data_IF_176794722044
#
_entry.id   IF_176794722044
#
_cell.length_a   1.000
_cell.length_b   1.000
_cell.length_c   1.000
_cell.angle_alpha   90.00
_cell.angle_beta   90.00
_cell.angle_gamma   90.00
#
_symmetry.space_group_name_H-M   'P 1'
#
loop_
_entity.id
_entity.type
_entity.pdbx_description
1 polymer ?
#
# COMPACT_ATOMS: atom_id res chain seq x y z
N UNK A 1 -15.76 -13.76 0.92
CA UNK A 1 -14.57 -13.47 0.91
C UNK A 1 -13.54 -14.64 2.04
N UNK A 2 -12.46 -15.11 0.76
CA UNK A 2 -12.16 -16.02 1.35
C UNK A 2 -10.52 -15.82 1.54
N UNK A 3 -10.10 -16.41 2.91
CA UNK A 3 -8.44 -16.35 3.16
C UNK A 3 -7.05 -17.30 3.44
N UNK A 4 -6.41 -16.75 2.85
CA UNK A 4 -5.24 -18.04 2.22
C UNK A 4 -3.96 -17.58 3.54
N UNK A 5 -3.27 -18.95 4.13
CA UNK A 5 -2.64 -18.80 4.82
C UNK A 5 -1.08 -19.29 4.15
N UNK A 6 0.18 -18.05 3.65
CA UNK A 6 1.35 -18.62 2.62
C UNK A 6 2.55 -18.58 3.98
N UNK A 7 2.39 -19.74 4.35
CA UNK A 7 3.74 -20.18 5.23
C UNK A 7 4.96 -19.96 4.57
N UNK A 8 6.32 -19.09 4.96
CA UNK A 8 7.30 -18.64 5.29
C UNK A 8 8.39 -20.01 4.99
N UNK A 9 9.47 -19.54 4.55
CA UNK A 9 10.40 -21.00 4.78
C UNK A 9 10.52 -20.77 6.38
N UNK A 10 10.90 -21.67 7.22
CA UNK A 10 11.09 -20.89 8.84
C UNK A 10 12.73 -20.74 8.64
N UNK A 11 12.93 -19.91 9.55
CA UNK A 11 14.37 -18.99 9.99
C UNK A 11 14.68 -20.26 11.06
N UNK A 12 14.24 -20.89 11.77
CA UNK A 12 14.45 -21.67 13.22
C UNK A 12 13.95 -22.68 13.16
N UNK A 13 14.01 -23.86 13.93
CA UNK A 13 13.22 -24.97 14.57
C UNK A 13 12.36 -24.18 15.70
N UNK A 14 11.18 -24.42 15.61
CA UNK A 14 9.43 -23.82 16.31
C UNK A 14 9.34 -22.96 16.04
N UNK A 15 9.59 -21.98 15.20
CA UNK A 15 9.01 -20.66 14.72
C UNK A 15 8.65 -20.92 12.95
N UNK A 16 7.34 -19.99 12.98
CA UNK A 16 6.81 -20.48 11.68
C UNK A 16 6.24 -18.90 11.66
N UNK A 17 6.56 -17.97 10.65
CA UNK A 17 5.66 -17.08 9.88
C UNK A 17 5.14 -17.33 8.66
N UNK A 18 3.93 -16.58 8.51
CA UNK A 18 2.89 -16.62 7.94
C UNK A 18 2.47 -15.33 7.04
N UNK A 19 2.22 -15.02 5.45
CA UNK A 19 1.50 -13.72 5.17
C UNK A 19 0.28 -14.22 4.64
N UNK A 20 -0.54 -13.53 5.20
CA UNK A 20 -2.18 -13.54 5.03
C UNK A 20 -2.33 -13.12 4.06
N UNK A 21 -3.21 -13.33 3.29
CA UNK A 21 -4.57 -12.97 2.08
C UNK A 21 -5.52 -12.98 2.52
N UNK A 22 -6.54 -12.25 2.25
CA UNK A 22 -7.71 -11.71 2.32
C UNK A 22 -8.55 -11.75 0.68
N UNK A 23 -9.40 -12.57 -0.18
CA UNK A 23 -9.95 -12.44 -0.89
C UNK A 23 -10.95 -12.25 -1.51
N UNK A 24 -12.10 -11.03 -2.54
CA UNK A 24 -12.92 -10.81 -2.14
C UNK A 24 -13.52 -10.84 -3.96
N UNK A 25 -14.62 -10.64 -4.32
CA UNK A 25 -14.91 -10.42 -5.69
C UNK A 25 -14.69 -12.18 -6.17
N UNK A 26 -14.85 -11.96 -7.86
CA UNK A 26 -14.64 -12.80 -8.37
C UNK A 26 -13.39 -13.39 -9.36
N UNK A 27 -12.46 -14.35 -9.54
CA UNK A 27 -11.19 -14.23 -10.17
C UNK A 27 -11.43 -13.97 -11.94
N UNK A 28 -12.53 -13.91 -12.37
CA UNK A 28 -12.90 -13.60 -13.73
C UNK A 28 -12.80 -12.35 -14.17
N UNK A 29 -12.91 -11.40 -12.96
CA UNK A 29 -12.61 -10.32 -13.38
C UNK A 29 -11.13 -9.68 -13.33
N UNK A 30 -11.22 -8.46 -13.79
CA UNK A 30 -10.13 -7.13 -13.39
C UNK A 30 -9.60 -7.57 -11.78
N UNK A 31 -8.44 -7.87 -11.61
CA UNK A 31 -7.34 -7.63 -10.17
C UNK A 31 -7.04 -6.73 -9.78
N UNK A 32 -7.47 -6.78 -8.25
CA UNK A 32 -6.51 -5.48 -7.45
C UNK A 32 -5.55 -6.20 -6.71
N UNK A 33 -4.76 -5.96 -6.39
CA UNK A 33 -3.96 -6.44 -5.13
C UNK A 33 -3.57 -5.08 -4.24
N UNK A 34 -4.07 -5.21 -3.05
CA UNK A 34 -3.32 -4.18 -2.11
C UNK A 34 -2.67 -4.70 -1.04
N UNK A 35 -1.57 -3.93 -0.62
CA UNK A 35 -0.92 -4.72 0.57
C UNK A 35 0.10 -3.05 1.41
N UNK A 36 0.02 -3.67 3.01
CA UNK A 36 0.73 -2.83 3.70
C UNK A 36 1.74 -3.12 4.24
N UNK A 37 2.48 -2.62 5.24
CA UNK A 37 3.69 -3.16 6.17
C UNK A 37 4.44 -4.04 5.38
N UNK A 38 5.01 -3.67 4.24
CA UNK A 38 6.12 -4.06 3.69
C UNK A 38 7.53 -3.58 4.32
N UNK A 39 7.37 -2.04 4.85
CA UNK A 39 8.61 -2.27 5.93
C UNK A 39 7.39 -1.98 7.02
N UNK A 40 7.97 -2.92 8.05
CA UNK A 40 7.01 -3.29 9.70
C UNK A 40 6.77 -2.30 10.30
N UNK A 41 7.72 -0.94 9.99
CA UNK A 41 7.74 0.12 11.28
C UNK A 41 6.69 1.21 10.50
N UNK A 42 6.18 0.80 9.59
CA UNK A 42 5.26 1.64 8.65
C UNK A 42 3.51 1.33 9.04
N UNK A 43 3.43 1.62 9.79
CA UNK A 43 1.99 1.08 10.62
C UNK A 43 0.52 1.82 10.06
N UNK A 44 0.96 3.03 9.53
CA UNK A 44 -0.43 3.92 9.22
C UNK A 44 -1.26 3.24 8.07
N UNK A 45 -0.54 2.14 7.10
CA UNK A 45 -1.05 1.48 5.97
C UNK A 45 -1.58 0.08 6.73
N UNK A 46 -1.28 -0.53 7.85
CA UNK A 46 -2.06 -1.31 8.22
C UNK A 46 -3.32 -0.63 8.78
N UNK A 47 -3.41 -0.18 9.45
CA UNK A 47 -5.01 0.71 10.06
C UNK A 47 -5.36 0.91 8.77
N UNK A 48 -5.40 1.26 7.46
CA UNK A 48 -6.23 1.48 6.68
C UNK A 48 -6.21 0.29 5.89
N UNK A 49 -5.52 -0.83 5.67
CA UNK A 49 -5.82 -1.81 5.16
C UNK A 49 -6.66 -2.47 6.49
N UNK A 50 -6.85 -2.16 7.31
CA UNK A 50 -8.06 -3.25 8.65
C UNK A 50 -9.49 -2.66 8.18
N UNK A 51 -9.53 -1.45 7.56
CA UNK A 51 -10.93 -0.65 7.60
C UNK A 51 -11.30 -1.29 6.11
N UNK A 52 -10.17 -0.79 5.14
CA UNK A 52 -10.65 -1.70 3.73
C UNK A 52 -11.25 -3.20 3.91
N UNK A 53 -10.31 -3.71 4.61
CA UNK A 53 -11.19 -5.16 5.05
C UNK A 53 -12.65 -5.31 4.83
N UNK A 54 -12.89 -4.06 6.14
CA UNK A 54 -13.94 -4.27 6.60
C UNK A 54 -15.48 -3.83 5.21
N UNK A 55 -14.78 -2.67 4.76
CA UNK A 55 -15.36 -1.70 3.47
C UNK A 55 -15.63 -2.96 2.45
N UNK A 56 -15.03 -3.49 2.01
CA UNK A 56 -14.63 -4.91 0.78
C UNK A 56 -15.67 -5.72 1.37
N UNK A 57 -15.91 -6.36 2.63
CA UNK A 57 -16.62 -7.55 3.07
C UNK A 57 -17.65 -6.78 2.67
N UNK A 58 -18.52 -5.64 3.26
CA UNK A 58 -19.70 -5.16 3.28
C UNK A 58 -20.53 -4.71 1.52
N UNK A 59 -19.06 -4.41 0.57
CA UNK A 59 -19.26 -4.33 -0.78
C UNK A 59 -19.59 -5.47 -1.57
N UNK A 60 -18.69 -6.44 -1.06
CA UNK A 60 -19.17 -7.68 -1.44
C UNK A 60 -20.34 -8.72 -1.20
N UNK A 61 -20.65 -8.13 -0.26
CA UNK A 61 -22.11 -8.42 0.34
C UNK A 61 -23.35 -7.82 -0.38
N UNK A 62 -22.91 -6.80 -0.51
CA UNK A 62 -23.83 -5.89 -1.74
C UNK A 62 -23.94 -6.19 -2.74
N UNK A 63 -22.72 -7.61 -3.63
CA UNK A 63 -22.93 -7.48 -4.50
C UNK A 63 -22.11 -6.14 -5.68
N UNK A 64 -21.75 -5.45 -4.92
CA UNK A 64 -20.90 -4.57 -5.57
C UNK A 64 -19.39 -4.28 -6.43
N UNK A 65 -18.77 -5.54 -5.89
CA UNK A 65 -17.52 -5.66 -6.34
C UNK A 65 -17.75 -5.72 -8.02
N UNK A 66 -17.01 -5.58 -8.97
CA UNK A 66 -16.93 -5.32 -10.26
C UNK A 66 -15.19 -5.81 -10.22
N UNK A 67 -14.22 -6.05 -9.32
CA UNK A 67 -13.31 -7.19 -9.63
C UNK A 67 -12.86 -7.73 -8.64
N UNK A 68 -11.86 -8.60 -8.64
CA UNK A 68 -11.51 -9.34 -7.87
C UNK A 68 -10.15 -8.64 -6.85
N UNK A 69 -10.38 -8.81 -5.81
CA UNK A 69 -9.28 -8.16 -4.60
C UNK A 69 -8.88 -9.21 -3.92
N UNK A 70 -7.24 -8.96 -4.14
CA UNK A 70 -6.72 -9.62 -2.89
C UNK A 70 -5.86 -8.40 -2.35
N UNK A 71 -6.00 -8.58 -0.80
CA UNK A 71 -5.49 -7.85 0.46
C UNK A 71 -4.72 -8.56 1.64
N UNK A 72 -3.57 -7.85 1.19
CA UNK A 72 -2.31 -8.69 2.23
C UNK A 72 -2.36 -7.08 3.48
N UNK A 73 -2.75 -7.12 4.42
CA UNK A 73 -2.64 -6.13 5.75
C UNK A 73 -1.87 -6.25 6.05
N UNK A 74 -0.49 -6.88 6.64
CA UNK A 74 0.70 -7.49 7.16
C UNK A 74 1.63 -8.20 5.60
N UNK A 75 2.57 -7.36 5.27
CA UNK A 75 3.02 -8.09 3.47
C UNK A 75 4.47 -8.64 4.78
N UNK A 76 5.05 -8.03 5.41
CA UNK A 76 5.92 -8.23 6.00
C UNK A 76 6.50 -8.74 7.22
N UNK A 77 5.61 -10.14 8.17
CA UNK A 77 5.68 -10.63 9.64
C UNK A 77 7.40 -10.49 9.97
N UNK A 78 7.99 -10.57 9.20
CA UNK A 78 9.85 -10.76 9.39
C UNK A 78 10.07 -9.15 10.22
N UNK A 79 10.25 -8.26 9.06
CA UNK A 79 10.40 -6.91 9.97
C UNK A 79 9.33 -6.28 10.38
N UNK A 80 8.14 -6.52 10.70
CA UNK A 80 7.01 -7.09 12.01
C UNK A 80 7.56 -6.90 13.71
N UNK A 81 8.38 -8.25 13.52
CA UNK A 81 8.59 -8.66 14.27
C UNK A 81 10.01 -8.08 14.63
N UNK A 82 10.92 -7.42 14.15
CA UNK A 82 12.35 -6.90 14.83
C UNK A 82 11.83 -5.55 15.28
N UNK A 83 12.37 -5.78 16.79
CA UNK A 83 12.42 -4.65 17.52
C UNK A 83 14.10 -4.96 18.18
N UNK A 84 14.11 -4.01 18.89
CA UNK A 84 15.90 -3.47 19.65
C UNK A 84 15.27 -2.86 20.93
N UNK A 85 15.49 -3.37 21.83
CA UNK A 85 15.14 -2.19 23.20
C UNK A 85 14.03 -1.53 23.49
N UNK A 86 13.10 -2.27 22.62
CA UNK A 86 11.54 -1.40 22.31
C UNK A 86 11.45 -0.59 21.21
N UNK A 87 12.76 -0.03 20.42
CA UNK A 87 12.65 0.76 19.01
C UNK A 87 12.41 -1.02 17.45
N UNK A 88 11.75 -0.15 17.00
CA UNK A 88 10.93 -0.93 15.93
C UNK A 88 12.00 -0.64 15.28
N UNK A 89 12.85 -1.82 14.14
CA UNK A 89 13.53 -1.58 13.20
C UNK A 89 12.74 -1.91 11.88
N UNK A 90 11.87 -1.81 11.79
CA UNK A 90 10.79 -2.52 10.06
C UNK A 90 11.55 -2.38 8.97
N UNK A 91 12.62 -1.18 8.80
CA UNK A 91 12.91 -1.26 7.26
C UNK A 91 13.70 -2.33 6.83
N UNK A 92 14.86 -2.16 7.60
CA UNK A 92 16.08 -3.11 7.16
C UNK A 92 15.97 -4.55 7.73
N UNK A 93 16.36 -5.62 6.94
CA UNK A 93 16.08 -6.91 7.41
C UNK A 93 17.51 -7.10 8.41
N UNK A 94 17.55 -7.60 9.77
CA UNK A 94 18.12 -7.08 10.26
C UNK A 94 20.01 -8.43 10.24
N UNK A 95 19.36 -9.36 9.83
CA UNK A 95 20.45 -10.45 9.19
C UNK A 95 21.46 -10.03 8.62
N UNK A 96 20.66 -9.83 7.17
CA UNK A 96 21.30 -8.61 5.70
C UNK A 96 21.73 -7.65 5.39
N UNK A 97 21.03 -6.87 6.40
CA UNK A 97 21.18 -5.28 6.58
C UNK A 97 20.78 -4.83 4.79
N UNK A 98 19.65 -5.42 4.32
CA UNK A 98 18.93 -5.45 2.91
C UNK A 98 17.65 -4.57 3.25
N UNK A 99 17.56 -3.19 2.43
CA UNK A 99 16.22 -2.70 2.81
C UNK A 99 14.88 -3.67 1.85
N UNK A 100 13.94 -3.84 2.88
CA UNK A 100 12.73 -5.00 2.76
C UNK A 100 11.90 -4.38 1.46
N UNK A 101 11.86 -3.01 1.07
CA UNK A 101 11.82 -2.94 -0.63
C UNK A 101 12.80 -2.59 -1.50
N UNK A 102 14.05 -3.06 -1.77
CA UNK A 102 15.39 -3.34 -2.41
C UNK A 102 14.92 -4.67 -3.02
N UNK A 103 15.92 -4.63 -4.12
CA UNK A 103 16.14 -5.74 -4.98
C UNK A 103 15.18 -6.60 -5.35
N UNK A 104 14.26 -6.57 -5.89
CA UNK A 104 13.25 -7.57 -6.26
C UNK A 104 13.30 -7.88 -7.66
N UNK A 105 13.83 -9.08 -7.87
CA UNK A 105 13.84 -9.59 -9.28
C UNK A 105 13.27 -8.98 -10.36
N UNK A 106 14.08 -8.44 -11.73
CA UNK A 106 13.87 -7.83 -12.49
C UNK A 106 13.74 -9.01 -13.49
N UNK A 107 12.39 -9.36 -14.36
CA UNK A 107 11.91 -10.55 -14.75
C UNK A 107 12.19 -10.50 -16.54
N UNK A 108 11.83 -9.28 -16.72
CA UNK A 108 11.72 -8.77 -18.00
C UNK A 108 12.42 -9.28 -19.29
N UNK A 109 13.71 -8.93 -19.52
CA UNK A 109 14.63 -10.25 -20.26
C UNK A 109 14.76 -11.53 -20.32
N UNK A 110 14.40 -12.37 -18.81
CA UNK A 110 14.13 -13.60 -18.97
C UNK A 110 13.34 -14.18 -19.65
N UNK A 111 11.35 -12.96 -19.52
CA UNK A 111 10.63 -13.44 -19.97
C UNK A 111 10.59 -13.26 -21.60
N UNK A 112 11.24 -12.36 -22.18
CA UNK A 112 11.13 -11.84 -22.94
C UNK A 112 11.76 -13.09 -23.88
N UNK A 113 13.10 -13.85 -23.31
CA UNK A 113 13.46 -14.82 -23.79
C UNK A 113 12.92 -16.27 -23.94
N UNK A 114 12.08 -16.16 -22.88
CA UNK A 114 11.26 -17.71 -22.99
C UNK A 114 9.79 -17.13 -23.73
N UNK A 115 9.22 -16.06 -23.88
CA UNK A 115 7.95 -16.38 -24.70
C UNK A 115 7.87 -15.47 -25.86
N UNK A 116 9.16 -15.50 -26.69
CA UNK A 116 9.31 -14.85 -28.01
C UNK A 116 9.02 -15.59 -28.72
N UNK A 117 8.72 -17.03 -28.66
CA UNK A 117 8.15 -17.46 -29.81
C UNK A 117 6.23 -18.03 -29.64
N UNK A 118 6.11 -17.83 -28.60
CA UNK A 118 5.09 -17.54 -27.60
C UNK A 118 3.55 -16.99 -28.05
N UNK A 119 3.84 -15.80 -28.20
CA UNK A 119 2.81 -14.90 -28.25
C UNK A 119 1.90 -14.29 -29.28
N UNK A 120 0.96 -14.07 -29.12
CA UNK A 120 -0.10 -14.28 -30.17
C UNK A 120 -0.69 -12.85 -30.53
N UNK A 121 -1.44 -13.30 -31.97
CA UNK A 121 -2.16 -11.95 -32.55
C UNK A 121 -3.64 -11.61 -31.66
N UNK A 122 -3.81 -11.59 -30.54
CA UNK A 122 -4.76 -11.70 -29.28
C UNK A 122 -4.21 -10.92 -27.81
N UNK A 123 -4.30 -9.59 -27.82
CA UNK A 123 -3.93 -9.27 -26.35
C UNK A 123 -4.32 -10.29 -25.10
N UNK A 124 -5.37 -10.73 -25.26
CA UNK A 124 -6.15 -11.37 -23.93
C UNK A 124 -5.23 -12.66 -23.84
N UNK A 125 -4.66 -13.38 -24.74
CA UNK A 125 -3.95 -14.13 -24.76
C UNK A 125 -2.54 -14.51 -24.16
N UNK A 126 -2.24 -12.88 -24.82
CA UNK A 126 -0.47 -12.46 -24.33
C UNK A 126 -0.59 -12.49 -23.27
N UNK A 127 -1.46 -11.79 -22.05
CA UNK A 127 -1.60 -11.04 -20.87
C UNK A 127 -1.34 -12.51 -19.88
N UNK A 128 -2.46 -13.54 -20.43
CA UNK A 128 -2.29 -15.01 -19.09
C UNK A 128 -1.00 -15.60 -19.84
N UNK A 129 -0.31 -15.55 -20.83
CA UNK A 129 0.65 -16.16 -21.04
C UNK A 129 1.71 -15.31 -20.33
N UNK A 130 2.29 -13.98 -20.03
CA UNK A 130 2.85 -13.25 -19.22
C UNK A 130 2.43 -13.83 -17.86
N UNK A 131 1.27 -13.65 -17.30
CA UNK A 131 0.97 -13.79 -16.08
C UNK A 131 1.41 -15.46 -15.63
N UNK A 132 1.02 -16.19 -16.07
CA UNK A 132 1.23 -17.58 -16.02
C UNK A 132 3.06 -18.27 -16.25
N UNK A 133 3.71 -17.35 -16.88
CA UNK A 133 4.90 -17.02 -17.18
C UNK A 133 5.61 -16.70 -15.77
N UNK A 134 5.33 -15.11 -15.03
CA UNK A 134 5.71 -15.30 -13.69
C UNK A 134 5.38 -16.00 -12.60
N UNK A 135 4.08 -16.22 -12.57
CA UNK A 135 4.03 -17.32 -11.78
C UNK A 135 4.61 -18.62 -11.51
N UNK A 136 4.71 -19.05 -12.99
CA UNK A 136 5.68 -20.32 -12.86
C UNK A 136 6.90 -19.90 -12.49
N UNK A 137 7.72 -18.68 -12.66
CA UNK A 137 8.93 -18.49 -12.18
C UNK A 137 8.67 -18.19 -10.63
N UNK A 138 8.07 -17.53 -10.03
CA UNK A 138 8.24 -17.75 -8.70
C UNK A 138 7.45 -18.79 -7.76
N UNK A 139 6.56 -19.82 -8.40
CA UNK A 139 6.60 -21.26 -7.80
C UNK A 139 7.97 -22.16 -8.13
N UNK A 140 8.66 -21.87 -8.92
CA UNK A 140 9.37 -22.98 -9.08
C UNK A 140 10.79 -22.36 -9.00
N UNK A 141 11.35 -21.15 -8.62
CA UNK A 141 12.10 -20.74 -7.65
C UNK A 141 12.00 -21.26 -6.05
N UNK A 142 13.55 -21.80 -5.38
CA UNK A 142 13.58 -22.39 -4.10
C UNK A 142 13.97 -20.93 -3.41
N UNK A 143 13.50 -21.03 -2.68
CA UNK A 143 13.79 -19.62 -1.60
C UNK A 143 15.02 -20.21 -1.04
N UNK A 144 16.04 -19.10 -0.69
CA UNK A 144 17.05 -19.27 0.16
C UNK A 144 16.71 -19.93 1.52
N UNK A 145 15.80 -18.64 2.00
CA UNK A 145 15.52 -18.13 3.33
C UNK A 145 14.55 -17.37 3.43
N UNK A 146 14.19 -17.18 4.73
CA UNK A 146 13.05 -16.40 4.82
C UNK A 146 12.36 -15.25 4.30
N UNK A 147 13.60 -14.41 4.04
CA UNK A 147 13.28 -13.04 2.95
C UNK A 147 12.96 -13.39 1.94
N UNK A 148 13.70 -13.92 1.15
CA UNK A 148 13.50 -14.84 -0.50
C UNK A 148 12.34 -15.11 -0.18
N UNK A 149 11.63 -16.61 0.66
CA UNK A 149 10.06 -16.88 0.30
C UNK A 149 9.17 -15.43 0.86
N UNK A 150 9.35 -14.53 1.38
CA UNK A 150 8.29 -13.59 1.53
C UNK A 150 8.08 -12.81 0.52
N UNK A 151 9.48 -12.21 -0.36
CA UNK A 151 9.31 -11.20 -1.67
C UNK A 151 8.78 -12.83 -2.44
N UNK A 152 9.17 -14.01 -2.48
CA UNK A 152 8.48 -14.93 -3.77
C UNK A 152 7.19 -14.78 -3.25
N UNK A 153 6.50 -14.56 -2.72
CA UNK A 153 5.12 -14.77 -2.00
C UNK A 153 4.32 -13.92 -2.92
N UNK A 154 5.32 -12.62 -2.69
CA UNK A 154 4.35 -11.30 -2.57
C UNK A 154 4.12 -11.33 -4.21
N UNK A 155 5.41 -10.66 -4.90
CA UNK A 155 5.99 -10.77 -6.12
C UNK A 155 4.30 -12.01 -6.96
N UNK A 156 4.45 -12.75 -6.40
CA UNK A 156 3.27 -14.07 -6.76
C UNK A 156 2.00 -13.86 -6.95
N UNK A 157 1.45 -13.39 -6.16
CA UNK A 157 0.32 -12.73 -5.98
C UNK A 157 -0.02 -11.46 -6.27
N UNK A 158 1.00 -9.89 -6.53
CA UNK A 158 1.29 -8.81 -7.10
C UNK A 158 0.74 -9.05 -8.41
N UNK A 159 1.58 -10.07 -9.24
CA UNK A 159 1.92 -10.06 -10.30
C UNK A 159 0.65 -10.70 -11.19
N UNK A 160 -0.80 -10.70 -11.03
CA UNK A 160 -1.98 -11.50 -11.30
C UNK A 160 -2.37 -10.24 -11.18
N UNK A 161 -2.45 -9.20 -10.84
CA UNK A 161 -3.47 -7.92 -10.78
C UNK A 161 -3.02 -7.14 -11.81
N UNK A 162 -4.07 -6.17 -12.00
CA UNK A 162 -4.27 -5.38 -13.38
C UNK A 162 -4.26 -3.95 -12.37
N UNK A 163 -4.25 -3.81 -11.05
CA UNK A 163 -3.50 -2.39 -10.38
C UNK A 163 -2.95 -2.97 -8.97
N UNK A 164 -1.90 -2.90 -8.60
CA UNK A 164 -1.54 -2.88 -7.35
C UNK A 164 -1.10 -1.79 -6.86
N UNK A 165 -1.68 -1.23 -5.37
CA UNK A 165 -1.66 -0.59 -4.31
C UNK A 165 -0.71 -0.98 -2.79
N UNK A 166 0.08 -0.23 -3.00
CA UNK A 166 1.27 -0.41 -2.19
C UNK A 166 1.34 0.56 -0.80
N UNK A 167 0.53 -0.19 0.08
CA UNK A 167 0.61 0.98 1.48
C UNK A 167 1.55 1.30 2.18
N UNK A 168 2.43 2.44 2.12
CA UNK A 168 3.60 2.89 2.80
C UNK A 168 3.71 4.35 3.44
N UNK A 169 4.49 4.60 4.30
CA UNK A 169 4.35 6.18 4.65
C UNK A 169 5.79 6.63 4.86
N UNK A 170 6.02 8.42 4.90
CA UNK A 170 7.32 8.89 4.59
C UNK A 170 7.61 8.83 6.36
N UNK A 171 8.69 9.75 6.74
CA UNK A 171 9.15 10.31 8.40
C UNK A 171 7.87 10.84 8.92
N UNK A 172 8.49 12.26 8.68
CA UNK A 172 7.08 13.09 8.70
C UNK A 172 7.38 13.71 7.05
N UNK A 173 5.27 13.43 7.03
CA UNK A 173 5.48 13.57 5.14
C UNK A 173 4.12 14.43 4.96
N UNK A 174 3.68 14.73 3.90
CA UNK A 174 2.00 14.63 3.79
C UNK A 174 2.11 13.40 2.75
N UNK A 175 0.19 13.81 2.45
CA UNK A 175 0.18 12.13 1.46
C UNK A 175 0.69 12.60 0.57
N UNK A 176 1.56 11.52 -0.45
CA UNK A 176 2.03 11.76 -1.53
C UNK A 176 2.10 9.63 -1.67
N UNK A 177 2.25 9.97 -3.58
CA UNK A 177 2.48 9.08 -4.10
C UNK A 177 3.88 8.81 -5.36
N UNK A 178 3.70 7.86 -5.36
CA UNK A 178 5.20 7.14 -6.61
C UNK A 178 4.38 6.31 -7.91
N UNK A 179 4.31 6.56 -8.62
CA UNK A 179 4.09 5.71 -10.02
C UNK A 179 4.68 5.58 -10.89
N UNK A 180 4.17 5.13 -12.10
CA UNK A 180 4.94 5.31 -13.63
C UNK A 180 3.67 5.81 -14.10
N UNK A 181 4.91 6.81 -15.44
CA UNK A 181 3.88 7.83 -16.72
C UNK A 181 3.07 7.08 -17.10
N UNK A 182 3.51 5.88 -17.36
CA UNK A 182 2.12 5.31 -17.90
C UNK A 182 0.60 4.69 -17.09
N UNK A 183 1.17 4.27 -15.90
CA UNK A 183 -0.32 4.38 -14.83
C UNK A 183 -1.10 5.62 -14.44
N UNK A 184 -0.08 6.35 -14.53
CA UNK A 184 -0.40 7.69 -14.25
C UNK A 184 -2.01 8.08 -14.55
N UNK A 185 -2.80 7.98 -15.90
CA UNK A 185 -4.02 8.36 -16.20
C UNK A 185 -5.17 7.66 -15.23
N UNK A 186 -4.18 6.98 -15.07
CA UNK A 186 -5.61 5.94 -14.24
C UNK A 186 -5.93 5.22 -12.68
N UNK A 187 -4.45 5.92 -12.30
CA UNK A 187 -4.02 6.27 -11.09
C UNK A 187 -4.23 7.74 -10.56
N UNK A 188 -4.44 8.77 -11.47
CA UNK A 188 -4.67 9.92 -10.98
C UNK A 188 -6.17 9.95 -9.83
N UNK A 189 -6.97 9.51 -10.09
CA UNK A 189 -8.49 9.02 -9.14
C UNK A 189 -7.75 8.72 -7.44
N UNK A 190 -6.86 7.91 -7.50
CA UNK A 190 -6.40 7.74 -5.94
C UNK A 190 -5.73 8.99 -5.56
N UNK A 191 -4.96 9.67 -5.92
CA UNK A 191 -4.43 11.12 -5.71
C UNK A 191 -5.47 12.33 -5.57
N UNK A 192 -6.59 12.51 -6.47
CA UNK A 192 -7.71 13.19 -5.94
C UNK A 192 -8.34 13.04 -4.82
N UNK A 193 -9.20 11.63 -4.60
CA UNK A 193 -9.18 11.31 -2.89
C UNK A 193 -8.66 10.99 -1.91
N UNK A 194 -7.78 10.67 -1.80
CA UNK A 194 -6.44 11.07 -0.94
C UNK A 194 -6.29 12.05 -0.73
N UNK A 195 -6.50 13.23 -1.64
CA UNK A 195 -5.92 14.53 -1.55
C UNK A 195 -4.50 14.76 -1.59
N UNK A 196 -3.98 13.86 -2.20
CA UNK A 196 -1.99 14.04 -2.23
C UNK A 196 -2.08 15.42 -2.74
N UNK A 197 -1.06 15.69 -1.87
CA UNK A 197 0.15 16.76 -2.41
C UNK A 197 0.88 16.80 -3.07
N UNK A 198 1.81 15.78 -3.00
CA UNK A 198 2.69 15.52 -4.20
C UNK A 198 2.45 14.01 -5.26
N UNK A 199 2.50 13.84 -6.09
CA UNK A 199 2.56 12.89 -7.27
C UNK A 199 3.64 13.05 -7.98
N UNK A 200 4.61 11.63 -7.20
CA UNK A 200 5.71 11.92 -8.34
C UNK A 200 5.90 10.92 -9.43
N UNK A 201 6.59 10.74 -10.25
CA UNK A 201 6.54 9.87 -11.42
C UNK A 201 7.91 9.41 -11.89
N UNK A 202 8.43 8.32 -11.84
CA UNK A 202 9.11 7.87 -13.03
C UNK A 202 8.85 6.28 -13.22
N UNK A 203 9.63 6.19 -14.30
CA UNK A 203 10.01 4.71 -15.20
C UNK A 203 10.65 3.95 -14.15
N UNK A 204 11.75 4.51 -14.05
CA UNK A 204 12.97 3.82 -12.99
C UNK A 204 13.22 4.48 -11.99
N UNK A 205 13.14 4.43 -10.77
CA UNK A 205 13.69 5.50 -9.69
C UNK A 205 14.69 4.70 -9.20
N UNK A 206 15.28 3.45 -9.18
CA UNK A 206 16.33 2.75 -8.64
C UNK A 206 16.62 1.72 -7.65
N UNK A 207 17.21 0.74 -7.45
CA UNK A 207 17.64 0.31 -6.27
C UNK A 207 16.52 -1.34 -6.64
N UNK A 208 15.25 -1.20 -7.83
CA UNK A 208 14.07 -2.56 -7.92
C UNK A 208 13.54 -2.75 -6.42
N UNK A 209 12.83 -1.58 -6.49
CA UNK A 209 11.89 -1.83 -5.39
C UNK A 209 10.48 -2.56 -5.96
N UNK A 210 9.62 -3.14 -5.10
CA UNK A 210 8.57 -3.86 -5.22
C UNK A 210 7.34 -3.31 -6.28
N UNK A 211 6.65 -2.30 -6.18
CA UNK A 211 6.37 -1.52 -7.37
C UNK A 211 6.74 -1.60 -8.77
N UNK A 212 8.20 -1.11 -8.94
CA UNK A 212 9.02 -1.16 -10.12
C UNK A 212 9.08 -3.09 -10.92
N UNK A 213 9.34 -3.49 -9.60
CA UNK A 213 9.89 -5.12 -10.15
C UNK A 213 8.05 -5.52 -10.25
N UNK A 214 6.77 -5.11 -10.13
CA UNK A 214 5.77 -5.78 -10.16
C UNK A 214 5.23 -5.65 -11.67
N UNK A 215 5.64 -4.43 -12.20
CA UNK A 215 5.28 -3.47 -13.64
C UNK A 215 6.79 -3.36 -15.09
N UNK A 216 7.70 -3.91 -14.32
CA UNK A 216 8.66 -4.18 -15.76
C UNK A 216 9.05 -5.22 -16.44
N UNK A 217 7.83 -6.01 -15.90
CA UNK A 217 8.21 -7.41 -17.47
C UNK A 217 6.93 -7.12 -18.04
N UNK A 218 6.28 -6.41 -17.87
CA UNK A 218 4.93 -5.76 -18.87
C UNK A 218 5.73 -4.77 -19.53
N UNK A 219 6.32 -3.97 -19.32
CA UNK A 219 6.94 -2.84 -20.03
C UNK A 219 8.19 -3.44 -20.98
N UNK A 220 9.33 -4.31 -20.03
CA UNK A 220 10.03 -4.64 -20.87
C UNK A 220 10.01 -5.46 -21.97
N UNK A 221 8.34 -6.75 -22.02
CA UNK A 221 7.86 -7.24 -23.15
C UNK A 221 7.15 -6.09 -24.39
N UNK A 222 6.35 -4.99 -23.48
CA UNK A 222 6.07 -4.04 -25.08
C UNK A 222 6.73 -3.54 -25.22
N UNK A 223 8.20 -3.22 -24.38
CA UNK A 223 9.19 -2.44 -25.47
C UNK A 223 9.85 -3.59 -26.07
N UNK A 224 10.12 -4.73 -26.11
CA UNK A 224 10.48 -5.88 -26.86
C UNK A 224 9.80 -6.11 -28.10
N UNK A 225 8.30 -6.51 -27.48
CA UNK A 225 7.35 -6.89 -28.98
C UNK A 225 6.27 -6.15 -29.44
N UNK A 226 6.09 -5.24 -28.70
CA UNK A 226 4.94 -4.37 -29.31
C UNK A 226 4.10 -3.69 -30.42
N UNK A 227 5.77 -4.08 -31.31
CA UNK A 227 5.26 -3.84 -32.77
C UNK A 227 4.85 -4.43 -33.32
N UNK A 228 5.14 -6.07 -33.22
CA UNK A 228 4.43 -7.25 -33.63
C UNK A 228 3.13 -7.88 -32.81
N UNK A 229 3.11 -7.38 -31.70
CA UNK A 229 2.46 -8.37 -31.33
C UNK A 229 1.08 -7.30 -30.67
N UNK A 230 -0.21 -7.08 -30.04
CA UNK A 230 -0.76 -6.52 -29.07
C UNK A 230 -0.41 -7.23 -27.74
N UNK A 231 -0.02 -5.61 -27.03
CA UNK A 231 0.88 -5.89 -25.71
C UNK A 231 -0.05 -5.53 -24.58
N UNK A 232 -0.66 -6.26 -23.70
CA UNK A 232 -0.95 -5.88 -22.88
C UNK A 232 -1.08 -4.50 -22.24
N UNK A 233 -1.46 -3.71 -21.47
CA UNK A 233 -1.04 -2.69 -20.42
C UNK A 233 0.14 -2.93 -19.09
N UNK A 234 -0.39 -3.88 -18.91
CA UNK A 234 -0.22 -5.02 -17.86
C UNK A 234 -0.87 -4.87 -16.24
N UNK A 235 0.33 -4.99 -15.21
CA UNK A 235 0.08 -4.38 -13.97
C UNK A 235 0.65 -2.42 -13.92
N UNK A 236 -0.32 -1.71 -12.67
CA UNK A 236 -0.53 -0.48 -13.49
C UNK A 236 -0.11 -0.43 -11.23
N UNK A 237 1.04 0.11 -11.70
CA UNK A 237 1.62 -0.12 -9.73
C UNK A 237 1.24 1.48 -9.33
N UNK A 238 1.10 1.45 -8.26
CA UNK A 238 1.23 2.57 -6.96
C UNK A 238 1.21 2.35 -5.92
N UNK A 239 2.79 3.36 -5.27
CA UNK A 239 2.85 3.30 -3.60
C UNK A 239 2.35 4.61 -3.20
N UNK A 240 1.85 4.59 -2.41
CA UNK A 240 0.86 5.35 -1.28
C UNK A 240 1.43 5.73 -0.08
N UNK A 241 1.94 6.62 0.03
CA UNK A 241 2.76 7.36 1.54
C UNK A 241 1.51 7.76 2.04
N UNK A 242 1.31 7.22 3.33
CA UNK A 242 0.00 7.86 3.94
C UNK A 242 0.66 8.79 5.38
N UNK A 243 1.37 9.55 4.92
CA UNK A 243 1.86 10.83 5.89
C UNK A 243 3.29 10.44 6.42
N UNK A 244 3.22 10.49 7.46
CA UNK A 244 4.31 10.21 8.58
C UNK A 244 4.39 8.87 9.54
N UNK A 245 5.13 7.77 9.68
CA UNK A 245 5.43 6.46 10.33
C UNK A 245 4.56 7.04 11.81
N UNK A 246 4.24 8.01 12.19
CA UNK A 246 3.37 7.93 13.50
C UNK A 246 2.07 8.46 13.27
N UNK A 247 1.63 8.37 12.28
CA UNK A 247 0.49 9.36 11.92
C UNK A 247 -0.62 8.10 11.85
N UNK A 248 -0.70 7.35 13.23
CA UNK A 248 -1.64 6.64 13.29
C UNK A 248 -2.70 7.12 14.04
N UNK A 249 -3.80 7.29 13.16
CA UNK A 249 -5.27 7.74 13.74
C UNK A 249 -6.44 7.05 13.00
N UNK A 250 -7.68 6.09 13.60
CA UNK A 250 -8.76 5.73 13.71
C UNK A 250 -9.41 6.13 12.36
N UNK A 251 -9.45 7.71 12.72
CA UNK A 251 -10.52 8.54 12.05
C UNK A 251 -9.48 8.78 11.10
N UNK A 252 -8.65 9.29 10.75
CA UNK A 252 -7.69 9.13 9.27
C UNK A 252 -7.81 8.08 8.49
N UNK A 253 -7.48 7.01 9.16
CA UNK A 253 -7.05 5.90 8.70
C UNK A 253 -8.60 5.61 8.01
N UNK A 254 -9.18 5.75 8.29
CA UNK A 254 -11.00 5.10 7.61
C UNK A 254 -11.10 6.37 6.84
N UNK A 255 -10.79 7.42 6.78
CA UNK A 255 -10.47 8.36 5.89
C UNK A 255 -9.98 8.36 4.53
N UNK A 256 -8.92 7.54 4.97
CA UNK A 256 -7.97 6.96 3.57
C UNK A 256 -8.59 5.41 3.14
N UNK A 257 -9.16 5.00 3.82
CA UNK A 257 -9.92 3.57 3.33
C UNK A 257 -11.13 3.81 2.49
N UNK A 258 -11.59 5.50 3.20
CA UNK A 258 -13.09 5.33 2.15
C UNK A 258 -12.89 6.24 0.89
N UNK A 259 -11.79 6.75 0.80
CA UNK A 259 -11.21 7.45 0.01
C UNK A 259 -10.40 6.66 -1.27
N UNK A 260 -9.47 5.35 -1.01
CA UNK A 260 -9.00 4.46 -1.67
C UNK A 260 -10.58 3.64 -2.36
N UNK A 261 -11.86 3.21 -1.60
CA UNK A 261 -13.26 2.62 -2.39
C UNK A 261 -13.74 4.15 -3.46
N UNK A 262 -13.85 5.15 -2.79
CA UNK A 262 -14.20 6.22 -4.35
C UNK A 262 -13.17 6.21 -5.25
N UNK A 263 -12.40 6.12 -4.96
CA UNK A 263 -11.27 6.08 -6.13
C UNK A 263 -11.38 5.12 -6.99
N UNK A 264 -11.83 3.97 -6.45
CA UNK A 264 -11.67 2.45 -7.11
C UNK A 264 -13.17 2.41 -7.88
N UNK A 265 -13.91 3.05 -7.11
CA UNK A 265 -15.53 3.43 -7.76
C UNK A 265 -15.56 4.12 -8.78
N UNK A 266 -14.50 5.28 -8.86
CA UNK A 266 -14.11 5.71 -10.28
C UNK A 266 -13.84 5.49 -11.13
N UNK A 267 -12.69 4.51 -11.44
CA UNK A 267 -11.97 3.67 -12.06
C UNK A 267 -12.67 2.01 -12.56
N UNK A 268 -13.83 2.47 -11.59
CA UNK A 268 -14.62 1.22 -12.21
C UNK A 268 -14.82 -0.12 -11.81
N UNK A 269 -13.69 -0.54 -10.54
CA UNK A 269 -13.50 -1.69 -10.05
C UNK A 269 -14.25 -2.14 -8.88
N UNK A 270 -15.81 -0.90 -8.54
CA UNK A 270 -16.31 -1.31 -7.69
C UNK A 270 -17.60 -0.28 -8.30
N UNK A 271 -18.55 -1.15 -8.15
CA UNK A 271 -20.07 -0.03 -8.64
C UNK A 271 -20.28 0.81 -7.79
N UNK A 272 -20.93 1.93 -7.98
CA UNK A 272 -21.00 3.16 -7.81
C UNK A 272 -22.65 2.93 -7.12
N UNK A 273 -22.97 3.33 -5.95
CA UNK A 273 -24.02 3.33 -5.20
C UNK A 273 -25.24 3.63 -6.47
N UNK A 274 -26.07 2.47 -6.56
CA UNK A 274 -27.36 3.01 -7.19
C UNK A 274 -27.96 3.95 -6.44
N UNK A 275 -28.66 5.54 -6.88
CA UNK A 275 -29.44 5.86 -6.45
C UNK A 275 -30.54 5.00 -5.47
N UNK A 276 -31.00 5.18 -3.95
CA UNK A 276 -31.96 4.50 -4.39
C UNK A 276 -33.32 4.45 -4.51
N UNK A 277 -33.98 3.97 -5.11
CA UNK A 277 -35.02 3.67 -6.00
C UNK A 277 -36.34 3.71 -4.33
N UNK A 278 -36.94 5.12 -4.39
CA UNK A 278 -37.60 4.96 -3.63
C UNK A 278 -38.82 4.36 -3.91
N UNK A 279 -38.48 2.93 -3.46
CA UNK A 279 -39.74 2.18 -3.35
C UNK A 279 -41.10 2.50 -2.20
N UNK A 280 -41.72 3.27 -2.61
CA UNK A 280 -42.96 3.99 -2.00
C UNK A 280 -43.82 2.37 -1.93
N UNK A 281 -43.07 1.56 -0.54
CA UNK A 281 -43.54 0.57 -0.04
C UNK A 281 -45.02 0.99 0.61
N UNK A 282 -46.19 0.66 -0.15
CA UNK A 282 -47.39 0.81 0.26
C UNK A 282 -47.55 -0.46 1.25
N UNK A 283 -48.03 0.54 2.63
CA UNK A 283 -48.12 0.04 3.77
C UNK A 283 -49.21 -1.61 3.66
N UNK A 284 -48.79 -2.76 3.83
CA UNK A 284 -50.42 -3.55 4.12
C UNK A 284 -50.25 -3.06 5.17
N UNK A 285 -52.25 -3.02 5.18
CA UNK A 285 -53.45 -2.87 6.23
C UNK A 285 -52.70 -4.33 6.74
N UNK A 286 -52.96 -4.35 7.72
CA UNK A 286 -52.22 -5.46 8.89
C UNK A 286 -54.07 -5.39 9.88
N UNK A 287 -54.87 -6.34 9.51
CA UNK A 287 -55.78 -6.44 10.24
C UNK A 287 -55.02 -7.48 11.40
N UNK A 288 -55.64 -7.31 12.35
CA UNK A 288 -54.91 -8.37 13.87
C UNK A 288 -55.46 -9.14 13.60
N UNK A 289 -54.59 -10.34 14.29
CA UNK A 289 -54.56 -11.61 15.43
C UNK A 289 -53.65 -12.24 15.61
N UNK A 290 -53.32 -12.46 16.57
CA UNK A 290 -52.07 -13.63 17.00
C UNK A 290 -50.75 -13.13 17.11
N UNK A 291 -50.09 -13.14 17.83
CA UNK A 291 -48.87 -13.52 18.62
C UNK A 291 -48.68 -14.40 19.21
N UNK A 292 -47.95 -15.64 18.33
CA UNK A 292 -47.35 -16.61 19.05
C UNK A 292 -45.98 -16.87 19.22
N UNK A 293 -45.62 -16.25 20.30
CA UNK A 293 -44.02 -16.96 20.98
C UNK A 293 -43.70 -18.16 20.61
N UNK A 294 -42.69 -18.33 19.76
CA UNK A 294 -41.78 -19.65 19.78
C UNK A 294 -40.49 -19.32 20.11
N UNK A 295 -40.59 -20.00 21.48
CA UNK A 295 -39.25 -20.34 22.55
C UNK A 295 -38.94 -21.39 22.06
N UNK A 296 -37.43 -20.96 21.65
CA UNK A 296 -36.52 -22.41 20.76
C UNK A 296 -35.66 -22.87 21.96
N UNK A 297 -35.61 -24.01 22.56
CA UNK A 297 -35.14 -24.58 23.53
C UNK A 297 -33.53 -25.00 23.54
N UNK A 298 -32.98 -24.64 24.57
CA UNK A 298 -31.72 -24.73 24.68
C UNK A 298 -30.83 -26.07 24.90
N UNK A 299 -31.45 -26.71 23.80
CA UNK A 299 -30.84 -27.97 23.75
C UNK A 299 -30.48 -29.00 23.14
N UNK A 300 -29.75 -28.11 22.04
CA UNK A 300 -29.41 -29.13 20.40
C UNK A 300 -27.50 -28.49 20.76
N UNK A 301 -26.89 -27.94 21.84
CA UNK A 301 -25.76 -27.87 21.50
C UNK A 301 -25.00 -28.86 22.38
N UNK A 302 -25.07 -29.90 22.38
CA UNK A 302 -23.75 -30.41 23.11
C UNK A 302 -23.63 -31.97 22.26
N UNK A 303 -22.85 -31.87 21.37
CA UNK A 303 -22.22 -32.56 20.11
C UNK A 303 -20.76 -32.31 19.60
N UNK A 304 -20.23 -31.24 20.09
CA UNK A 304 -18.70 -30.74 19.77
C UNK A 304 -17.60 -30.39 20.86
N UNK A 305 -17.49 -31.55 21.70
CA UNK A 305 -16.13 -30.77 22.51
C UNK A 305 -15.48 -32.07 22.84
N UNK A 306 -14.73 -32.70 22.71
CA UNK A 306 -13.64 -33.49 22.22
C UNK A 306 -12.57 -33.67 21.85
N UNK A 307 -11.35 -32.77 21.37
CA UNK A 307 -10.34 -32.76 21.49
C UNK A 307 -9.10 -31.57 21.60
N UNK A 308 -8.79 -30.47 22.55
CA UNK A 308 -7.74 -30.03 22.63
C UNK A 308 -7.87 -29.14 24.03
N UNK A 309 -7.21 -30.36 25.21
CA UNK A 309 -7.11 -29.95 26.59
C UNK A 309 -5.34 -30.05 26.53
N UNK A 310 -5.32 -28.40 26.25
CA UNK A 310 -3.58 -28.50 26.68
C UNK A 310 -3.41 -26.46 26.29
N UNK A 311 -4.02 -25.52 26.63
CA UNK A 311 -3.26 -24.44 26.97
C UNK A 311 -3.69 -23.53 28.17
N UNK A 312 -2.54 -23.08 28.81
CA UNK A 312 -2.65 -22.63 30.16
C UNK A 312 -3.68 -21.28 30.87
N UNK A 313 -4.15 -21.22 31.29
CA UNK A 313 -4.43 -20.14 32.27
C UNK A 313 -4.04 -18.36 31.85
N UNK A 314 -4.66 -17.70 30.96
CA UNK A 314 -5.00 -16.82 30.90
C UNK A 314 -5.80 -15.71 32.06
N UNK A 315 -5.72 -15.15 33.15
CA UNK A 315 -6.69 -14.56 33.49
C UNK A 315 -7.92 -13.66 33.00
N UNK A 316 -9.11 -13.75 32.91
CA UNK A 316 -10.01 -13.23 32.11
C UNK A 316 -9.61 -11.69 32.82
N UNK A 317 -9.30 -10.76 32.01
CA UNK A 317 -9.42 -9.13 32.57
C UNK A 317 -10.56 -8.66 32.10
N UNK A 318 -11.30 -8.28 33.36
CA UNK A 318 -12.57 -7.64 33.05
C UNK A 318 -12.54 -6.56 32.21
N UNK A 319 -12.70 -6.39 30.70
CA UNK A 319 -12.77 -5.27 29.98
C UNK A 319 -14.43 -5.29 30.12
N UNK A 320 -14.44 -3.75 30.61
CA UNK A 320 -15.88 -2.79 30.88
C UNK A 320 -16.64 -2.84 29.83
N UNK A 321 -17.99 -3.09 29.61
CA UNK A 321 -18.49 -3.32 28.45
C UNK A 321 -18.81 -1.17 27.94
N UNK A 322 -18.20 -0.66 27.98
CA UNK A 322 -18.00 0.93 27.34
C UNK A 322 -17.33 0.89 26.51
N UNK A 323 -16.89 0.59 25.41
CA UNK A 323 -16.46 0.79 23.80
C UNK A 323 -17.36 1.46 23.73
N UNK A 324 -17.77 2.56 23.32
CA UNK A 324 -18.45 3.64 22.67
C UNK A 324 -18.09 2.96 21.29
N UNK A 325 -19.22 2.06 20.86
CA UNK A 325 -19.71 2.08 19.61
C UNK A 325 -19.55 3.20 18.34
N UNK A 326 -18.80 3.04 17.37
CA UNK A 326 -18.68 3.79 16.51
C UNK A 326 -20.36 4.16 15.91
N UNK A 327 -20.75 5.10 16.23
CA UNK A 327 -21.90 5.65 15.13
C UNK A 327 -21.61 6.01 14.31
N UNK A 328 -22.05 4.58 12.88
CA UNK A 328 -22.14 5.30 11.61
C UNK A 328 -22.69 6.37 11.79
N UNK A 329 -22.17 7.31 11.18
CA UNK A 329 -22.49 8.33 10.43
C UNK A 329 -22.98 8.20 8.81
N UNK A 330 -24.30 7.06 8.64
CA UNK A 330 -24.77 7.67 7.66
C UNK A 330 -25.05 8.78 6.77
N UNK A 331 -24.54 9.34 6.35
CA UNK A 331 -24.70 10.69 5.22
C UNK A 331 -25.36 9.73 3.96
N UNK A 332 -26.46 10.03 4.11
CA UNK A 332 -27.13 9.58 2.78
C UNK A 332 -27.19 10.37 1.46
N UNK A 333 -26.80 9.53 0.45
CA UNK A 333 -26.86 9.21 -1.02
C UNK A 333 -26.81 10.66 -1.14
N UNK A 334 -25.80 11.58 -1.41
CA UNK A 334 -25.15 12.01 -2.93
C UNK A 334 -24.35 11.42 -3.69
N UNK A 335 -24.32 11.43 -5.00
CA UNK A 335 -22.84 10.60 -5.25
C UNK A 335 -21.54 11.74 -5.09
N UNK A 336 -20.49 10.98 -4.77
CA UNK A 336 -19.63 11.84 -3.97
C UNK A 336 -19.14 12.59 -5.28
N UNK A 337 -18.91 13.73 -5.06
CA UNK A 337 -18.37 14.62 -6.36
C UNK A 337 -16.69 14.55 -6.49
N UNK A 338 -15.93 13.63 -7.56
CA UNK A 338 -14.76 13.63 -7.38
C UNK A 338 -14.18 14.93 -7.43
N UNK A 339 -13.78 14.67 -6.37
CA UNK A 339 -12.53 16.02 -5.70
C UNK A 339 -11.48 16.47 -7.18
N UNK A 340 -10.88 18.02 -6.68
CA UNK A 340 -9.57 18.11 -7.91
C UNK A 340 -8.58 17.82 -7.43
N UNK A 341 -7.51 17.70 -8.15
CA UNK A 341 -6.10 17.76 -8.04
C UNK A 341 -5.65 18.42 -7.74
N UNK A 342 -4.90 18.51 -6.16
CA UNK A 342 -4.62 19.86 -5.77
C UNK A 342 -3.29 20.43 -6.27
N UNK A 343 -1.93 19.49 -6.70
CA UNK A 343 -1.09 19.80 -7.70
C UNK A 343 -0.96 18.88 -8.76
N UNK A 344 -0.53 19.34 -9.61
CA UNK A 344 0.61 18.79 -10.83
C UNK A 344 1.09 16.86 -10.29
N UNK A 345 1.38 16.81 -11.25
CA UNK A 345 2.52 15.33 -11.11
C UNK A 345 3.54 16.28 -11.67
N UNK A 346 5.11 15.42 -10.45
CA UNK A 346 5.86 16.00 -11.15
C UNK A 346 6.81 14.87 -11.55
N UNK A 347 8.05 15.10 -12.19
CA UNK A 347 8.90 14.00 -12.14
C UNK A 347 9.82 13.75 -10.79
N UNK A 348 9.82 12.40 -10.02
CA UNK A 348 11.09 12.01 -9.00
C UNK A 348 11.92 12.89 -9.29
N UNK A 349 13.09 13.00 -10.44
CA UNK A 349 13.53 13.41 -11.04
C UNK A 349 13.82 14.73 -10.41
N UNK A 350 12.77 15.72 -10.39
CA UNK A 350 12.73 16.83 -9.68
C UNK A 350 12.94 16.85 -8.65
N UNK A 351 12.97 15.74 -7.32
CA UNK A 351 12.90 16.49 -6.03
C UNK A 351 14.13 16.66 -5.77
N UNK A 352 14.79 17.76 -4.89
CA UNK A 352 15.66 17.89 -4.26
C UNK A 352 15.57 17.14 -2.75
N UNK A 353 16.68 16.43 -2.69
CA UNK A 353 17.16 15.70 -1.36
C UNK A 353 18.04 16.36 -0.63
N UNK A 354 18.30 17.09 0.41
CA UNK A 354 18.74 17.89 1.13
C UNK A 354 19.82 17.37 2.25
N UNK A 355 20.70 17.07 2.25
CA UNK A 355 21.11 16.11 3.48
C UNK A 355 22.36 16.90 4.47
N UNK A 356 22.30 17.04 5.62
CA UNK A 356 22.81 17.41 6.79
C UNK A 356 24.76 17.40 6.25
N UNK A 357 25.87 18.43 6.48
CA UNK A 357 26.86 18.36 5.97
C UNK A 357 27.40 17.97 6.87
N UNK A 358 26.80 18.04 8.06
CA UNK A 358 27.63 18.33 9.65
C UNK A 358 26.85 17.56 10.76
N UNK A 359 27.09 16.83 11.71
CA UNK A 359 26.57 16.40 12.84
C UNK A 359 25.86 17.83 13.31
N UNK A 360 24.19 17.53 14.30
CA UNK A 360 23.96 18.53 15.32
C UNK A 360 22.55 18.53 15.23
N UNK A 361 21.80 19.40 15.97
CA UNK A 361 20.71 19.72 16.35
C UNK A 361 19.89 20.32 15.20
N UNK A 362 19.01 19.39 14.39
CA UNK A 362 18.04 19.73 13.33
C UNK A 362 17.17 20.58 13.87
N UNK A 363 16.88 21.93 13.44
CA UNK A 363 16.12 23.26 13.65
C UNK A 363 15.19 23.27 12.22
N UNK A 364 14.00 22.36 11.99
CA UNK A 364 13.41 23.13 10.77
C UNK A 364 13.01 24.51 10.59
N UNK A 365 13.18 25.01 9.33
CA UNK A 365 12.62 26.41 9.60
C UNK A 365 11.39 26.56 8.65
N UNK A 366 10.73 25.30 8.37
CA UNK A 366 9.71 25.70 7.18
C UNK A 366 8.81 24.26 7.35
N UNK A 367 7.61 24.67 7.41
CA UNK A 367 6.35 23.31 7.64
C UNK A 367 6.14 22.71 6.55
N UNK A 368 5.88 21.20 6.49
CA UNK A 368 5.44 20.95 5.28
C UNK A 368 4.18 21.32 4.54
N UNK A 369 4.28 20.93 3.26
CA UNK A 369 3.56 21.71 2.16
C UNK A 369 4.16 23.39 2.06
N UNK A 370 5.19 23.65 2.22
CA UNK A 370 5.45 25.48 2.44
C UNK A 370 6.44 25.01 0.67
N UNK A 371 5.97 25.85 -0.02
CA UNK A 371 6.68 26.29 -1.24
C UNK A 371 8.02 26.76 -1.00
N UNK A 372 8.88 26.47 -1.30
CA UNK A 372 10.43 26.37 -0.84
C UNK A 372 10.86 27.72 -2.07
N UNK A 373 11.52 28.26 -2.60
CA UNK A 373 12.54 28.71 -3.43
C UNK A 373 13.86 28.82 -3.15
N UNK A 374 14.41 28.47 -4.64
CA UNK A 374 15.85 28.59 -4.58
C UNK A 374 16.77 29.60 -3.56
N UNK A 375 17.35 29.51 -2.46
CA UNK A 375 17.92 30.13 -1.54
C UNK A 375 17.85 30.39 -0.16
N UNK A 376 16.62 29.63 -0.39
CA UNK A 376 15.77 29.58 1.01
C UNK A 376 16.44 28.62 1.79
N UNK A 377 16.63 29.05 3.62
CA UNK A 377 17.05 27.79 4.30
C UNK A 377 15.58 27.23 4.78
N UNK A 378 15.95 25.87 4.39
CA UNK A 378 14.66 24.84 4.80
C UNK A 378 14.61 24.45 6.37
N UNK A 379 15.70 24.31 7.01
CA UNK A 379 16.26 23.55 8.24
C UNK A 379 17.93 24.68 8.45
N UNK A 380 17.98 24.28 9.76
CA UNK A 380 19.07 24.43 10.47
C UNK A 380 19.98 23.53 11.33
N UNK A 381 21.21 22.99 11.21
CA UNK A 381 22.08 22.08 12.09
C UNK A 381 22.55 22.93 13.05
N UNK A 382 22.28 22.74 14.39
CA UNK A 382 23.32 23.54 15.12
C UNK A 382 23.97 22.70 16.17
N UNK A 383 25.12 23.16 16.10
CA UNK A 383 26.11 22.38 16.75
C UNK A 383 26.14 23.37 18.57
N UNK A 384 25.54 22.08 19.44
CA UNK A 384 25.51 23.45 21.11
C UNK A 384 26.57 23.25 21.80
N UNK A 385 27.75 22.62 21.11
CA UNK A 385 28.95 22.44 22.11
C UNK A 385 30.10 23.90 21.66
N UNK A 386 29.89 24.06 20.15
CA UNK A 386 30.48 25.00 19.69
C UNK A 386 29.90 26.36 19.30
N UNK A 387 28.43 25.95 19.19
CA UNK A 387 26.96 27.28 18.48
C UNK A 387 27.43 27.40 17.36
N UNK A 388 28.06 26.73 16.79
CA UNK A 388 27.79 27.20 15.29
C UNK A 388 26.62 26.40 14.82
N UNK A 389 26.26 27.05 13.83
CA UNK A 389 24.89 27.04 12.82
C UNK A 389 25.11 26.81 11.88
N UNK A 390 24.57 26.08 10.37
CA UNK A 390 24.93 25.16 9.76
C UNK A 390 22.98 25.72 8.95
N UNK A 391 23.15 26.54 8.07
CA UNK A 391 21.94 26.72 7.27
C UNK A 391 21.74 25.33 6.38
N UNK A 392 20.75 24.51 6.13
CA UNK A 392 20.42 23.81 4.88
C UNK A 392 19.74 24.37 3.83
N UNK A 393 20.25 24.72 2.83
CA UNK A 393 19.35 25.98 2.11
C UNK A 393 19.10 24.85 0.58
N UNK A 394 17.94 25.37 0.08
CA UNK A 394 17.32 24.80 -1.15
C UNK A 394 17.62 24.73 -2.27
N UNK A 395 18.78 24.64 -3.25
CA UNK A 395 19.26 24.74 -4.56
C UNK A 395 18.34 25.21 -5.66
N UNK A 396 17.27 24.35 -5.49
CA UNK A 396 16.40 24.22 -6.78
C UNK A 396 15.05 24.64 -6.37
N UNK A 397 14.33 24.37 -5.43
CA UNK A 397 13.62 24.74 -4.77
C UNK A 397 12.37 23.55 -4.67
N UNK A 398 10.91 23.56 -4.14
CA UNK A 398 9.74 23.01 -4.64
C UNK A 398 8.97 23.00 -3.20
N UNK A 399 7.85 21.84 -3.17
CA UNK A 399 7.30 21.44 -2.09
C UNK A 399 7.90 21.12 -1.40
N UNK A 400 7.81 21.46 -0.20
CA UNK A 400 8.40 20.06 1.26
C UNK A 400 7.58 19.37 1.48
N UNK A 401 7.70 18.04 1.04
CA UNK A 401 6.92 17.20 1.31
C UNK A 401 6.91 16.04 2.28
N UNK A 402 8.34 15.58 2.70
CA UNK A 402 8.99 15.34 3.57
C UNK A 402 10.37 15.55 4.53
N UNK A 403 10.38 15.35 5.51
CA UNK A 403 11.16 16.08 6.51
C UNK A 403 11.83 14.50 7.34
N UNK A 404 12.64 14.30 7.62
CA UNK A 404 12.99 13.52 8.79
C UNK A 404 12.57 13.65 9.89
N UNK A 405 12.03 12.62 10.62
CA UNK A 405 11.83 12.90 12.61
C UNK A 405 12.28 12.76 13.40
N UNK A 406 14.08 12.36 12.98
CA UNK A 406 14.83 12.33 14.28
C UNK A 406 14.87 14.40 14.27
N UNK A 407 15.81 14.57 15.43
CA UNK A 407 16.12 16.20 14.99
C UNK A 407 17.27 16.27 16.13
N UNK A 408 18.16 15.12 15.54
CA UNK A 408 19.55 15.20 15.27
C UNK A 408 20.13 14.27 14.08
N UNK A 409 20.88 15.12 13.40
CA UNK A 409 21.22 14.49 11.92
C UNK A 409 22.78 13.92 12.60
N UNK A 410 23.03 13.19 11.79
CA UNK A 410 24.73 12.98 11.49
C UNK A 410 25.25 13.26 10.27
N UNK A 411 26.53 13.86 9.96
CA UNK A 411 26.67 14.26 8.66
C UNK A 411 26.41 13.22 7.53
N UNK A 412 25.77 13.77 6.52
CA UNK A 412 25.78 13.16 5.45
C UNK A 412 23.99 12.66 5.64
N UNK A 413 23.30 12.74 6.65
CA UNK A 413 22.38 12.31 6.61
C UNK A 413 21.07 13.21 5.65
N UNK A 414 20.37 12.23 5.00
CA UNK A 414 19.14 13.47 4.49
C UNK A 414 17.84 13.82 5.64
N UNK A 415 18.16 15.24 5.06
CA UNK A 415 16.82 16.14 6.50
C UNK A 415 15.30 16.40 5.85
N UNK A 416 15.41 16.74 4.88
CA UNK A 416 14.50 17.43 3.86
C UNK A 416 13.84 17.09 2.68
N UNK A 417 13.21 16.75 1.95
CA UNK A 417 12.59 16.53 0.56
C UNK A 417 12.17 17.11 0.25
N UNK A 418 12.41 17.95 -1.20
CA UNK A 418 11.84 18.88 -1.75
C UNK A 418 10.83 18.15 -3.01
N UNK A 419 9.64 18.70 -3.56
CA UNK A 419 9.21 17.86 -5.04
C UNK A 419 9.35 19.45 -5.77
N UNK A 420 10.09 19.31 -6.44
CA UNK A 420 10.06 20.24 -7.88
C UNK A 420 9.88 19.76 -9.07
N UNK A 421 9.04 21.00 -10.60
CA UNK A 421 8.59 20.76 -11.15
C UNK A 421 9.81 20.45 -12.50
N UNK A 422 10.89 20.68 -12.55
CA UNK A 422 12.14 20.42 -13.52
C UNK A 422 12.94 19.11 -12.95
N UNK A 423 13.39 18.30 -13.66
CA UNK A 423 14.64 17.55 -13.69
C UNK A 423 15.89 17.71 -13.18
N UNK A 424 16.18 17.75 -11.64
CA UNK A 424 17.28 17.73 -11.35
C UNK A 424 18.42 17.71 -11.01
N UNK A 425 17.35 15.75 -11.22
CA UNK A 425 18.30 14.48 -11.00
C UNK A 425 18.17 13.80 -11.83
N UNK A 426 19.55 12.61 -11.48
CA UNK A 426 19.27 11.64 -12.92
C UNK A 426 20.22 10.48 -12.30
N UNK A 427 19.93 9.10 -12.87
CA UNK A 427 20.80 8.13 -12.17
C UNK A 427 19.54 7.40 -11.43
N UNK A 428 20.13 7.05 -10.56
CA UNK A 428 19.31 6.20 -8.85
C UNK A 428 18.52 6.97 -8.69
N UNK A 429 17.36 6.98 -8.39
CA UNK A 429 16.62 8.23 -7.54
C UNK A 429 16.17 8.07 -6.29
N UNK A 430 16.36 6.43 -5.99
CA UNK A 430 15.21 6.11 -4.46
C UNK A 430 16.98 5.72 -4.14
N UNK A 431 17.86 6.09 -4.00
CA UNK A 431 18.83 5.71 -3.57
C UNK A 431 19.40 6.25 -1.97
N UNK A 432 19.65 5.00 -1.03
CA UNK A 432 19.85 5.78 0.31
C UNK A 432 21.34 5.12 0.48
#
# INVERSE_FOLDING_TARGET
>A
MHQQHHPLLSASLGTQREIVSFHFGEEKYKQVYIQASLHGDEIPGMAVAWFLKQKLMTLESAGRLRAGFTLVPVANPLALSQHWHGTHLGRFHSESGQDFNRRFPALGEKLAAELAGSLTPNEGDNKRLIRDAIDRHYRDVIAKNELDAQRHTLMRMASQADLMIDLHCDWEALTHLYTTPHAWPDIEPLARWLGSEVQLLAQISGGEPFDEACCEPWLALAQRFGDQYPMPRGLLPVTLELRGVRDVDPEQAERDAEAIINALCEIGYIAAESPAVSAEVAAPVIGGDELALVTANADDIAGMTERSAAASALEAVDIPEESGLIKQHHTEGAAAVSPALKHPATPLAGCEYIHSPVSGLILHRKKLGAHIRPGEVVAEVVDPVTDVITPLVAEFGGVLYARHWAKFATAGMLVVRLAGEDEVRSGDLLVE
#
